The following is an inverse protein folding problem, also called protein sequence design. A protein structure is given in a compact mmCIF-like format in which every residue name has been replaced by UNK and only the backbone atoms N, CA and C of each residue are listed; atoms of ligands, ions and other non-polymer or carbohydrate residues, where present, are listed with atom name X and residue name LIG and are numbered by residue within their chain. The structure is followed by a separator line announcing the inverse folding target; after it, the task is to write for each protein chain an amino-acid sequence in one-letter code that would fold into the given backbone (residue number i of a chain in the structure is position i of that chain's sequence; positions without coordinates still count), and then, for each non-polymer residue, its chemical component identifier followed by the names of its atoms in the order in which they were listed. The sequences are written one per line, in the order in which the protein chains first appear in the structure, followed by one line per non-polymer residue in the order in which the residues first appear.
data_IF_790751541061
#
_entry.id   IF_790751541061
#
_cell.length_a   1.000
_cell.length_b   1.000
_cell.length_c   1.000
_cell.angle_alpha   90.00
_cell.angle_beta   90.00
_cell.angle_gamma   90.00
#
_symmetry.space_group_name_H-M   'P 1'
#
loop_
_entity.id
_entity.type
_entity.pdbx_description
1 polymer ?
#
# COMPACT_ATOMS: atom_id res chain seq x y z
N UNK A 1 -0.03 -12.47 17.58
CA UNK A 1 1.17 -11.83 17.52
C UNK A 1 2.00 -11.45 18.75
N UNK A 2 0.95 -11.10 19.59
CA UNK A 2 1.69 -9.92 20.91
C UNK A 2 1.74 -11.71 21.77
N UNK A 3 0.93 -12.23 21.95
CA UNK A 3 1.60 -13.31 22.29
C UNK A 3 2.72 -14.31 21.88
N UNK A 4 3.29 -14.10 20.76
CA UNK A 4 4.50 -14.46 20.62
C UNK A 4 6.14 -13.82 20.66
N UNK A 5 5.33 -12.79 21.12
CA UNK A 5 6.94 -12.09 21.77
C UNK A 5 7.23 -12.46 22.98
N UNK A 6 8.24 -13.23 23.69
CA UNK A 6 8.63 -13.05 24.90
C UNK A 6 9.41 -12.04 25.26
N UNK A 7 9.52 -12.05 26.77
CA UNK A 7 10.58 -11.42 26.91
C UNK A 7 12.31 -11.49 26.64
N UNK A 8 12.58 -12.66 26.50
CA UNK A 8 14.15 -12.96 25.77
C UNK A 8 13.88 -13.40 24.39
N UNK A 9 13.06 -14.15 24.22
CA UNK A 9 12.63 -14.52 22.59
C UNK A 9 11.57 -14.39 22.04
N UNK A 10 11.70 -14.17 20.54
CA UNK A 10 10.78 -13.97 19.67
C UNK A 10 10.04 -15.67 18.87
N UNK A 11 8.67 -16.31 19.12
CA UNK A 11 8.57 -17.27 18.63
C UNK A 11 7.23 -16.78 18.01
N UNK A 12 7.29 -16.16 16.67
CA UNK A 12 6.29 -16.58 15.53
C UNK A 12 5.76 -17.69 14.90
N UNK A 13 4.65 -18.36 15.71
CA UNK A 13 3.89 -19.24 15.08
C UNK A 13 3.94 -19.69 14.22
N UNK A 14 3.40 -21.46 13.26
CA UNK A 14 3.07 -21.18 12.58
C UNK A 14 2.04 -20.96 11.40
N UNK A 15 0.89 -21.18 12.84
CA UNK A 15 -0.58 -20.63 13.02
C UNK A 15 -0.76 -18.81 12.45
N UNK A 16 0.34 -18.21 13.50
CA UNK A 16 0.37 -16.69 12.94
C UNK A 16 0.97 -16.40 11.89
N UNK A 17 1.71 -17.00 11.24
CA UNK A 17 2.77 -16.95 10.21
C UNK A 17 1.90 -17.29 8.68
N UNK A 18 1.00 -18.61 8.68
CA UNK A 18 -0.01 -18.64 8.06
C UNK A 18 -1.24 -17.39 8.23
N UNK A 19 -1.62 -17.02 9.06
CA UNK A 19 -2.80 -16.40 9.29
C UNK A 19 -2.21 -14.57 8.26
N UNK A 20 -1.25 -14.10 8.68
CA UNK A 20 -0.46 -13.12 7.88
C UNK A 20 0.28 -13.03 6.07
N UNK A 21 0.22 -14.51 6.15
CA UNK A 21 0.52 -14.50 4.96
C UNK A 21 -0.68 -14.58 3.90
N UNK A 22 -1.82 -14.63 4.12
CA UNK A 22 -3.19 -14.61 3.61
C UNK A 22 -3.34 -13.52 3.75
N UNK A 23 -2.97 -12.19 4.27
CA UNK A 23 -3.76 -10.52 4.20
C UNK A 23 -3.43 -10.21 2.98
N UNK A 24 -4.16 -10.00 2.35
CA UNK A 24 -4.28 -8.57 1.20
C UNK A 24 -5.19 -7.67 1.03
N UNK A 25 -4.85 -7.19 0.60
CA UNK A 25 -5.92 -5.65 0.17
C UNK A 25 -5.63 -5.30 -1.02
N UNK A 26 -6.37 -6.43 -2.23
CA UNK A 26 -6.68 -6.25 -3.50
C UNK A 26 -8.48 -6.17 -3.45
N UNK A 27 -8.50 -6.58 -2.40
CA UNK A 27 -10.47 -6.60 -2.36
C UNK A 27 -10.65 -5.05 -2.05
N UNK A 28 -9.51 -4.13 -1.13
CA UNK A 28 -9.84 -2.56 -0.97
C UNK A 28 -9.78 -2.03 -1.68
N UNK A 29 -8.64 -2.10 -2.45
CA UNK A 29 -8.70 -0.69 -3.88
C UNK A 29 -9.15 -1.45 -5.12
N UNK A 30 -9.83 -2.40 -4.75
CA UNK A 30 -10.93 -2.54 -5.90
C UNK A 30 -12.59 -1.74 -5.26
N UNK A 31 -12.64 -1.66 -3.99
CA UNK A 31 -13.56 -1.14 -3.35
C UNK A 31 -13.69 0.32 -3.25
N UNK A 32 -12.61 0.77 -3.70
CA UNK A 32 -12.03 2.48 -3.85
C UNK A 32 -12.86 2.50 -4.77
N UNK A 33 -13.87 3.58 -5.53
CA UNK A 33 -14.56 4.44 -6.97
C UNK A 33 -13.54 5.41 -7.29
N UNK A 34 -13.42 4.68 -8.70
CA UNK A 34 -12.54 5.91 -9.50
C UNK A 34 -13.38 7.15 -9.91
N UNK A 35 -13.28 8.06 -10.04
CA UNK A 35 -13.04 9.51 -10.01
C UNK A 35 -14.11 10.15 -8.72
N UNK A 36 -13.86 9.67 -7.47
CA UNK A 36 -13.59 10.44 -6.48
C UNK A 36 -12.98 11.96 -6.24
N UNK A 37 -13.28 12.75 -5.69
CA UNK A 37 -13.03 14.19 -5.47
C UNK A 37 -11.80 14.04 -4.67
N UNK A 38 -10.69 15.18 -5.26
CA UNK A 38 -9.32 14.96 -4.46
C UNK A 38 -9.92 14.99 -2.79
N UNK A 39 -10.81 16.17 -2.26
CA UNK A 39 -10.82 15.92 -1.05
C UNK A 39 -11.13 14.29 -0.32
N UNK A 40 -12.07 13.50 -0.71
CA UNK A 40 -12.59 12.77 -0.21
C UNK A 40 -11.16 11.21 -0.87
N UNK A 41 -10.70 12.20 -1.82
CA UNK A 41 -9.72 10.44 -2.16
C UNK A 41 -8.37 10.30 -1.40
N UNK A 42 -7.94 11.57 -1.22
CA UNK A 42 -6.84 11.94 -0.41
C UNK A 42 -7.40 10.95 1.25
N UNK A 43 -7.99 11.28 1.73
CA UNK A 43 -8.59 10.55 2.91
C UNK A 43 -8.66 8.70 3.08
N UNK A 44 -9.20 8.85 2.22
CA UNK A 44 -9.26 6.99 1.47
C UNK A 44 -7.97 6.64 0.99
N UNK A 45 -7.10 7.08 0.64
CA UNK A 45 -6.00 6.48 0.16
C UNK A 45 -5.11 6.52 1.49
N UNK A 46 -5.40 7.45 2.70
CA UNK A 46 -4.60 7.57 3.88
C UNK A 46 -4.89 5.88 4.95
N UNK A 47 -6.33 6.11 4.59
CA UNK A 47 -6.47 4.96 5.44
C UNK A 47 -6.10 3.72 4.15
N UNK A 48 -6.40 3.39 3.22
CA UNK A 48 -5.57 2.14 2.53
C UNK A 48 -4.52 2.62 3.02
N UNK A 49 -3.00 3.45 2.78
CA UNK A 49 -1.88 3.57 3.19
C UNK A 49 -1.80 2.56 4.61
N UNK A 50 -2.87 3.01 5.31
CA UNK A 50 -2.23 2.33 7.24
C UNK A 50 -2.35 1.30 7.10
N UNK A 51 -3.70 0.64 6.28
CA UNK A 51 -3.85 -0.98 5.68
C UNK A 51 -2.94 -1.59 5.55
N UNK A 52 -1.71 -1.05 4.73
CA UNK A 52 -0.56 -1.33 3.94
C UNK A 52 0.21 -1.45 4.65
N UNK A 53 0.40 0.01 5.63
CA UNK A 53 1.35 -0.25 6.83
C UNK A 53 1.68 -1.47 7.56
N UNK A 54 0.28 -1.61 8.20
CA UNK A 54 -0.09 -2.48 8.82
C UNK A 54 0.37 -4.18 8.38
N UNK A 55 -0.01 -4.36 7.21
CA UNK A 55 0.06 -5.56 6.34
C UNK A 55 1.42 -6.22 6.07
N UNK A 56 2.39 -4.77 5.67
CA UNK A 56 3.62 -5.26 5.42
C UNK A 56 4.34 -5.36 6.50
N UNK A 57 4.03 -4.39 8.05
CA UNK A 57 4.63 -4.61 9.25
C UNK A 57 4.40 -5.76 9.74
N UNK A 58 3.69 -7.01 9.69
CA UNK A 58 3.16 -8.09 9.83
C UNK A 58 3.97 -8.99 9.19
N UNK A 59 3.76 -9.00 7.81
CA UNK A 59 4.55 -9.47 6.92
C UNK A 59 6.06 -9.48 7.04
N UNK A 60 6.31 -8.12 6.82
CA UNK A 60 7.75 -8.03 8.11
C UNK A 60 8.96 -9.18 8.72
N UNK A 61 8.03 -8.92 9.93
CA UNK A 61 8.08 -10.02 10.79
C UNK A 61 7.91 -11.04 11.19
N UNK A 62 6.68 -11.95 10.07
CA UNK A 62 6.45 -13.07 9.93
C UNK A 62 7.67 -13.47 8.88
N UNK A 63 8.40 -12.56 8.14
CA UNK A 63 9.56 -13.29 7.16
C UNK A 63 10.20 -14.50 8.21
N UNK A 64 10.86 -14.44 9.49
CA UNK A 64 11.39 -14.86 10.44
C UNK A 64 10.44 -16.46 11.03
N UNK A 65 11.40 -17.46 10.68
CA UNK A 65 10.57 -18.91 10.85
C UNK A 65 11.16 -19.60 11.78
N UNK A 66 10.76 -20.84 12.49
CA UNK A 66 11.65 -21.14 13.86
C UNK A 66 12.78 -21.42 12.97
N UNK A 67 14.06 -21.57 14.15
CA UNK A 67 13.80 -21.05 15.40
C UNK A 67 13.49 -20.35 16.45
N UNK A 68 12.66 -20.38 17.65
CA UNK A 68 12.60 -19.17 18.45
C UNK A 68 13.94 -18.31 18.50
N UNK A 69 13.58 -16.61 17.58
CA UNK A 69 15.10 -16.02 17.76
C UNK A 69 15.16 -15.05 19.05
N UNK A 70 16.40 -14.91 19.82
CA UNK A 70 16.57 -14.28 20.70
C UNK A 70 16.56 -12.80 20.52
N UNK A 71 15.53 -12.28 21.25
CA UNK A 71 15.44 -10.95 21.22
C UNK A 71 16.19 -9.48 21.29
N UNK A 72 17.32 -10.06 21.18
CA UNK A 72 18.59 -9.02 21.26
C UNK A 72 19.15 -9.29 19.92
N UNK A 73 18.82 -10.41 19.27
CA UNK A 73 19.64 -10.60 18.36
C UNK A 73 19.24 -9.36 16.64
N UNK A 74 20.09 -9.70 15.93
CA UNK A 74 20.26 -8.66 14.81
C UNK A 74 18.56 -8.78 14.02
N UNK A 75 17.58 -10.26 14.25
CA UNK A 75 16.98 -10.70 13.71
C UNK A 75 15.37 -10.34 14.50
N UNK A 76 15.77 -10.85 15.87
CA UNK A 76 14.72 -9.95 16.83
C UNK A 76 14.67 -8.23 16.46
N UNK A 77 15.50 -7.59 16.61
CA UNK A 77 15.40 -6.20 16.36
C UNK A 77 14.99 -5.79 15.35
N UNK A 78 15.03 -6.37 14.08
CA UNK A 78 13.95 -6.63 12.94
C UNK A 78 12.76 -6.87 12.77
N UNK A 79 12.30 -8.21 13.53
CA UNK A 79 10.86 -8.12 14.35
C UNK A 79 10.60 -6.83 14.08
N UNK A 80 11.42 -6.71 16.18
CA UNK A 80 10.62 -5.55 16.34
C UNK A 80 10.30 -4.26 16.13
N UNK A 81 11.39 -4.15 15.07
CA UNK A 81 11.08 -2.59 14.41
C UNK A 81 9.72 -3.11 13.50
N UNK A 82 9.72 -3.99 12.38
CA UNK A 82 8.98 -3.85 11.92
C UNK A 82 7.18 -4.35 12.69
N UNK A 83 7.31 -4.66 13.17
CA UNK A 83 6.20 -4.49 14.33
C UNK A 83 6.12 -3.02 14.85
N UNK A 84 6.83 -2.73 15.28
CA UNK A 84 6.81 -0.97 15.77
C UNK A 84 6.24 -0.32 14.36
N UNK A 85 6.66 -0.26 12.59
CA UNK A 85 6.26 0.42 12.15
C UNK A 85 5.00 0.81 11.74
N UNK A 86 4.23 -0.60 12.75
CA UNK A 86 2.27 -1.14 12.09
C UNK A 86 1.91 -0.32 13.17
N UNK A 87 2.51 0.16 14.34
CA UNK A 87 1.86 0.79 15.78
C UNK A 87 1.09 2.05 15.39
N UNK A 88 1.80 3.26 15.11
CA UNK A 88 0.83 3.97 14.74
C UNK A 88 0.05 4.31 13.67
N UNK A 89 0.05 3.17 12.65
CA UNK A 89 -0.59 3.07 11.50
C UNK A 89 -2.07 2.61 11.86
N UNK A 90 -2.15 1.43 13.15
CA UNK A 90 -2.88 0.63 13.74
C UNK A 90 -3.64 1.63 14.99
N UNK A 91 -3.26 2.84 15.58
CA UNK A 91 -3.75 3.79 16.57
C UNK A 91 -4.35 4.72 15.88
N UNK A 92 -4.29 4.89 14.82
CA UNK A 92 -5.10 6.39 13.70
C UNK A 92 -5.90 5.62 13.18
N UNK A 93 -6.22 4.12 12.48
CA UNK A 93 -6.84 3.52 11.92
C UNK A 93 -8.60 3.98 11.93
N UNK A 94 -9.03 3.30 13.10
CA UNK A 94 -10.51 3.80 13.33
C UNK A 94 -10.70 5.03 13.39
N UNK A 95 -10.47 5.88 13.85
CA UNK A 95 -10.49 7.49 13.57
C UNK A 95 -10.26 8.18 11.88
N UNK A 96 -9.28 7.19 11.34
CA UNK A 96 -9.47 7.73 9.96
C UNK A 96 -10.58 7.60 9.09
N UNK A 97 -10.65 6.00 9.47
CA UNK A 97 -12.06 5.45 8.89
C UNK A 97 -13.56 5.73 9.05
N UNK A 98 -13.66 6.64 10.54
CA UNK A 98 -14.38 7.12 11.00
C UNK A 98 -14.81 8.55 10.30
N UNK A 99 -13.79 9.37 10.63
CA UNK A 99 -13.14 10.78 9.62
C UNK A 99 -13.69 10.37 7.97
N UNK A 100 -13.25 9.50 7.44
CA UNK A 100 -13.63 8.97 6.17
C UNK A 100 -14.77 9.19 6.14
N UNK A 101 -15.92 8.25 6.50
CA UNK A 101 -17.29 7.92 6.26
C UNK A 101 -17.95 9.45 6.89
N UNK A 102 -17.81 9.77 8.11
CA UNK A 102 -18.54 11.18 7.76
C UNK A 102 -18.12 12.25 7.21
N UNK A 103 -17.35 12.79 6.38
CA UNK A 103 -17.01 13.35 4.99
C UNK A 103 -17.65 12.86 3.88
N UNK A 104 -18.02 11.30 3.92
CA UNK A 104 -18.48 11.09 2.98
C UNK A 104 -20.13 10.81 2.54
N UNK A 105 -20.93 11.06 4.47
CA UNK A 105 -21.86 11.65 4.33
C UNK A 105 -22.45 12.46 3.94
N UNK A 106 -21.86 13.98 4.11
CA UNK A 106 -21.71 14.97 3.86
C UNK A 106 -21.74 15.35 1.98
N UNK A 107 -21.75 14.48 1.36
CA UNK A 107 -20.93 14.41 0.04
C UNK A 107 -22.18 13.92 -1.11
N UNK A 108 -22.41 15.23 -1.98
CA UNK A 108 -23.44 14.67 -2.93
C UNK A 108 -22.89 13.24 -3.80
N UNK A 109 -23.20 12.64 -4.08
CA UNK A 109 -23.59 11.35 -5.18
C UNK A 109 -22.46 11.58 -5.75
N UNK A 110 -21.05 10.05 -5.48
CA UNK A 110 -20.07 10.60 -6.77
C UNK A 110 -20.69 9.53 -8.04
N UNK A 111 -20.74 10.04 -9.40
CA UNK A 111 -20.65 9.04 -10.43
C UNK A 111 -19.51 8.02 -10.17
N UNK A 112 -19.45 6.88 -10.37
CA UNK A 112 -18.28 6.02 -10.59
C UNK A 112 -17.65 6.27 -12.28
N UNK A 113 -16.65 6.87 -12.02
CA UNK A 113 -15.60 6.87 -13.43
C UNK A 113 -16.31 5.01 -13.88
N UNK A 114 -16.00 5.15 -15.74
CA UNK A 114 -15.75 4.20 -16.27
C UNK A 114 -14.67 3.45 -16.22
N UNK A 115 -14.86 1.72 -15.54
CA UNK A 115 -13.36 1.05 -15.73
C UNK A 115 -11.97 1.07 -16.58
N UNK A 116 -12.58 1.70 -17.63
CA UNK A 116 -11.66 1.90 -18.57
C UNK A 116 -11.13 3.54 -19.26
N UNK A 117 -11.61 4.02 -17.92
CA UNK A 117 -11.21 5.53 -18.07
C UNK A 117 -9.89 6.13 -17.68
N UNK A 118 -9.52 7.40 -18.07
CA UNK A 118 -8.49 8.21 -17.28
C UNK A 118 -8.44 8.00 -15.87
N UNK A 119 -9.65 8.27 -15.18
CA UNK A 119 -9.73 8.20 -13.73
C UNK A 119 -9.62 7.24 -13.12
N UNK A 120 -10.27 5.77 -13.72
CA UNK A 120 -9.76 4.27 -13.23
C UNK A 120 -7.93 4.29 -13.40
N UNK A 121 -7.52 4.80 -14.10
CA UNK A 121 -6.05 4.63 -14.25
C UNK A 121 -5.38 5.30 -13.31
N UNK A 122 -5.79 6.72 -13.24
CA UNK A 122 -4.55 7.52 -11.95
C UNK A 122 -5.13 6.82 -10.11
N UNK A 123 -6.21 6.54 -10.10
CA UNK A 123 -6.76 5.46 -9.09
C UNK A 123 -5.81 4.38 -8.81
N UNK A 124 -5.83 3.68 -9.71
CA UNK A 124 -4.52 2.19 -10.11
C UNK A 124 -3.00 2.54 -9.87
N UNK A 125 -2.65 4.09 -10.63
CA UNK A 125 -1.31 4.54 -10.04
C UNK A 125 -1.44 4.74 -8.32
N UNK A 126 -2.05 5.65 -8.30
CA UNK A 126 -2.03 5.97 -6.76
C UNK A 126 -2.27 4.98 -5.48
N UNK A 127 -2.96 4.36 -6.08
CA UNK A 127 -2.90 3.24 -5.27
C UNK A 127 -1.67 2.16 -5.37
N UNK A 128 -0.82 1.51 -6.21
CA UNK A 128 0.30 1.00 -6.66
C UNK A 128 1.21 1.99 -5.98
N UNK A 129 1.66 3.24 -6.31
CA UNK A 129 2.15 3.97 -5.49
C UNK A 129 2.58 3.69 -3.85
N UNK A 130 1.04 4.05 -3.00
CA UNK A 130 0.82 4.11 -1.95
C UNK A 130 1.49 2.57 -1.58
N UNK A 131 1.59 1.72 -2.28
CA UNK A 131 1.58 0.23 -1.98
C UNK A 131 3.25 -0.34 -1.79
N UNK A 132 3.52 0.34 -2.71
CA UNK A 132 4.84 0.50 -3.22
C UNK A 132 6.35 1.28 -2.15
N UNK A 133 5.21 2.60 -2.06
CA UNK A 133 6.25 3.46 -0.72
C UNK A 133 5.95 2.89 0.65
N UNK A 134 5.56 1.75 1.35
CA UNK A 134 5.53 0.91 2.05
C UNK A 134 6.16 -0.30 2.53
N UNK A 135 6.44 -0.90 1.30
CA UNK A 135 7.80 -2.05 0.56
C UNK A 135 8.95 -1.69 0.07
N UNK A 136 9.19 -0.49 -0.30
CA UNK A 136 10.46 -0.27 -1.38
C UNK A 136 11.71 -0.63 0.07
N UNK A 137 12.47 -0.58 -1.13
CA UNK A 137 14.12 -1.54 -0.28
C UNK A 137 14.21 -1.53 0.94
N UNK A 138 13.17 -3.05 0.68
CA UNK A 138 13.37 -3.89 1.69
C UNK A 138 12.55 -3.61 3.04
N UNK A 139 11.34 -2.33 3.01
CA UNK A 139 11.42 -2.01 4.03
C UNK A 139 9.83 -2.35 4.36
N UNK A 140 9.05 -3.02 5.82
CA UNK A 140 7.85 -3.65 6.21
C UNK A 140 7.15 -2.52 6.84
N UNK A 141 6.57 -1.66 6.00
CA UNK A 141 5.72 -0.41 6.20
C UNK A 141 6.34 1.06 7.14
N UNK A 142 5.58 1.62 7.78
CA UNK A 142 5.69 2.66 8.40
C UNK A 142 5.42 4.11 7.96
N UNK A 143 5.17 4.29 6.74
CA UNK A 143 5.10 5.13 6.25
C UNK A 143 3.97 6.19 6.20
N UNK A 144 4.19 7.35 6.84
CA UNK A 144 2.70 7.84 7.32
C UNK A 144 2.44 8.24 5.87
N UNK A 145 0.54 8.26 5.87
CA UNK A 145 0.59 9.08 4.58
C UNK A 145 0.42 10.38 4.45
N UNK A 146 0.90 10.74 3.07
CA UNK A 146 1.36 12.11 2.66
C UNK A 146 0.49 12.55 1.38
N UNK A 147 0.19 14.13 0.83
CA UNK A 147 -0.15 14.16 0.16
C UNK A 147 0.04 13.52 -1.08
N UNK A 148 -1.04 13.38 -1.98
CA UNK A 148 -0.92 12.15 -3.21
C UNK A 148 0.26 12.83 -4.01
N UNK A 149 0.56 12.77 -4.52
CA UNK A 149 1.77 13.00 -5.98
C UNK A 149 1.16 13.53 -7.19
N UNK A 150 1.79 14.45 -7.52
CA UNK A 150 0.90 14.80 -9.04
C UNK A 150 1.08 13.76 -10.38
N UNK A 151 0.21 12.95 -10.49
CA UNK A 151 -0.06 12.46 -12.00
C UNK A 151 0.34 13.80 -13.15
N UNK A 152 0.96 13.29 -14.08
CA UNK A 152 1.50 13.60 -15.34
C UNK A 152 1.70 13.15 -16.27
N UNK A 153 0.46 12.97 -17.37
CA UNK A 153 0.72 11.94 -18.58
C UNK A 153 1.26 12.66 -19.55
N UNK A 154 2.06 11.59 -20.32
CA UNK A 154 2.77 11.90 -21.41
C UNK A 154 2.57 10.60 -22.78
N UNK A 155 2.84 11.58 -23.53
CA UNK A 155 2.64 10.31 -25.06
C UNK A 155 3.47 8.82 -24.66
N UNK A 156 3.32 7.91 -25.27
CA UNK A 156 3.85 6.58 -24.66
C UNK A 156 5.57 7.12 -25.28
N UNK A 157 6.40 6.63 -24.30
CA UNK A 157 7.46 6.87 -25.22
C UNK A 157 8.73 5.40 -24.25
N UNK A 158 9.60 4.75 -24.81
CA UNK A 158 10.84 4.40 -24.12
C UNK A 158 11.34 5.36 -23.26
N UNK A 159 11.62 4.62 -21.91
CA UNK A 159 12.39 5.39 -21.05
C UNK A 159 13.76 5.40 -20.72
N UNK A 160 14.31 4.89 -21.93
CA UNK A 160 15.45 4.61 -22.17
C UNK A 160 15.96 3.96 -23.65
N UNK A 161 16.76 4.70 -24.70
CA UNK A 161 17.20 3.91 -26.09
C UNK A 161 17.64 2.68 -25.82
N UNK A 162 16.66 1.87 -26.34
CA UNK A 162 17.53 0.25 -26.38
C UNK A 162 16.68 -0.86 -25.18
N UNK A 163 16.32 -0.21 -24.15
CA UNK A 163 16.02 -1.15 -22.82
C UNK A 163 14.48 -1.76 -23.42
N UNK A 164 13.88 -1.68 -24.40
CA UNK A 164 12.31 -2.09 -24.21
C UNK A 164 11.65 -1.80 -23.41
N UNK A 165 11.88 -0.64 -22.29
CA UNK A 165 10.88 -0.25 -21.44
C UNK A 165 10.33 0.73 -21.47
N UNK A 166 8.48 1.11 -22.02
CA UNK A 166 7.79 2.28 -21.69
C UNK A 166 7.62 2.82 -20.81
N UNK A 167 6.86 3.99 -20.82
CA UNK A 167 6.17 5.00 -20.15
C UNK A 167 5.06 5.57 -20.50
N UNK A 168 3.92 6.25 -20.05
CA UNK A 168 2.57 6.82 -20.24
C UNK A 168 2.86 8.44 -19.16
N UNK A 169 3.28 8.29 -18.71
CA UNK A 169 3.31 9.21 -17.55
C UNK A 169 4.43 9.23 -16.49
N UNK A 170 4.21 10.43 -15.36
CA UNK A 170 5.18 10.51 -13.89
C UNK A 170 3.88 10.65 -12.95
N UNK A 171 4.41 10.12 -11.44
CA UNK A 171 3.21 10.02 -10.34
C UNK A 171 4.82 10.53 -9.65
N UNK A 172 4.60 11.51 -9.10
CA UNK A 172 5.67 12.45 -8.47
C UNK A 172 7.26 12.54 -9.11
N UNK A 173 7.50 12.81 -10.12
CA UNK A 173 8.28 12.91 -11.15
C UNK A 173 8.47 11.14 -10.89
N UNK A 174 8.39 10.48 -10.96
CA UNK A 174 8.77 8.92 -11.11
C UNK A 174 8.00 8.32 -12.03
N UNK A 175 8.23 7.51 -13.40
CA UNK A 175 7.75 7.20 -14.75
C UNK A 175 7.02 5.89 -13.96
N UNK A 176 5.93 5.71 -14.54
CA UNK A 176 4.85 4.69 -14.76
C UNK A 176 4.73 4.42 -16.01
N UNK A 177 4.01 3.48 -15.99
CA UNK A 177 3.43 2.68 -17.24
C UNK A 177 1.96 2.11 -16.66
N UNK A 178 1.29 2.50 -17.57
CA UNK A 178 -0.21 2.45 -17.36
C UNK A 178 -1.28 1.44 -18.42
N UNK A 179 -1.65 0.34 -18.37
CA UNK A 179 -2.29 -0.62 -19.56
C UNK A 179 -3.56 -1.17 -19.07
N UNK A 180 -4.86 -0.53 -19.84
CA UNK A 180 -5.94 -1.29 -19.31
C UNK A 180 -5.92 -2.75 -20.54
N UNK A 181 -6.92 -3.60 -19.52
CA UNK A 181 -7.00 -5.05 -20.37
C UNK A 181 -8.25 -5.47 -20.39
N UNK A 182 -9.08 -5.55 -21.09
CA UNK A 182 -11.00 -5.88 -20.74
C UNK A 182 -10.55 -6.93 -20.14
N UNK A 183 -11.66 -6.57 -19.05
CA UNK A 183 -12.09 -7.90 -18.31
C UNK A 183 -10.89 -7.93 -17.34
N UNK A 184 -10.13 -7.38 -17.54
CA UNK A 184 -8.87 -7.39 -16.18
C UNK A 184 -8.32 -6.16 -15.05
N UNK A 185 -8.94 -5.28 -16.14
CA UNK A 185 -8.80 -3.28 -15.55
C UNK A 185 -7.58 -3.14 -15.90
N UNK A 186 -7.01 -1.89 -15.64
CA UNK A 186 -5.64 -1.65 -15.33
C UNK A 186 -4.45 -2.31 -14.88
N UNK A 187 -3.53 -2.24 -15.40
CA UNK A 187 -2.23 -3.03 -14.84
C UNK A 187 -1.36 -1.60 -14.83
N UNK A 188 -0.24 -1.69 -13.61
CA UNK A 188 0.51 -0.44 -13.66
C UNK A 188 1.54 -0.48 -12.78
N UNK A 189 2.98 -0.36 -13.54
CA UNK A 189 3.98 -0.36 -13.34
C UNK A 189 4.54 1.28 -12.92
N UNK A 190 5.21 1.38 -11.73
CA UNK A 190 5.88 2.26 -11.22
C UNK A 190 7.07 1.71 -11.14
N UNK A 191 8.34 2.67 -12.02
CA UNK A 191 9.70 2.03 -11.86
C UNK A 191 10.11 2.88 -10.72
N UNK A 192 10.37 2.04 -10.11
CA UNK A 192 10.60 3.04 -8.64
C UNK A 192 10.91 1.57 -7.66
N UNK A 193 12.33 1.70 -6.51
CA UNK A 193 13.11 0.62 -6.11
C UNK A 193 12.14 0.48 -4.91
#
# INVERSE_FOLDING_TARGET
MNGDIGATRILIKPATKAAVGQLQTTAVTRAIPAGLPHRLLGPVLAVYNDLESRRLSLMGAARYSPPAVPRSSPEGQAILRCLGNGGPAAARYDGDVSAVRDQAQVMPPVAVAAPDSRAAAELTVWTTFVRLAQSGCGGCGGRAPAPLPPITWHPKKELGAGTGSYTNGTVGGIAFLAEYRLGQGWNVLIYAC
#
